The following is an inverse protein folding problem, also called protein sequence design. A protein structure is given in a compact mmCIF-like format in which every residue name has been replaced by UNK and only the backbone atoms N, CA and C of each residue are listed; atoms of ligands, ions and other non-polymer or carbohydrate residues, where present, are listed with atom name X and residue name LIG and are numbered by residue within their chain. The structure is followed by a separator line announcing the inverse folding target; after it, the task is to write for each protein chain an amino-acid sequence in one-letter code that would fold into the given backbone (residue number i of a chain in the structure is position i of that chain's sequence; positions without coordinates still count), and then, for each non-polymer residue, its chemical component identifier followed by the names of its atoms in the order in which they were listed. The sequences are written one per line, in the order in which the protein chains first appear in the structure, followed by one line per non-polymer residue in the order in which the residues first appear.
data_IF_955400735436
#
_entry.id   IF_955400735436
#
_cell.length_a   1.000
_cell.length_b   1.000
_cell.length_c   1.000
_cell.angle_alpha   90.00
_cell.angle_beta   90.00
_cell.angle_gamma   90.00
#
_symmetry.space_group_name_H-M   'P 1'
#
loop_
_entity.id
_entity.type
_entity.pdbx_description
1 polymer ?
#
# COMPACT_ATOMS: atom_id res chain seq x y z
N UNK A 1 3.47 24.14 17.14
CA UNK A 1 3.13 22.13 17.54
C UNK A 1 2.52 22.82 19.19
N UNK A 2 1.49 21.68 18.89
CA UNK A 2 0.71 21.74 20.45
C UNK A 2 1.46 20.62 21.49
N UNK A 3 1.04 20.88 22.51
CA UNK A 3 1.99 19.61 23.66
C UNK A 3 1.14 18.50 23.26
N UNK A 4 0.62 18.31 22.37
CA UNK A 4 0.31 16.75 21.44
C UNK A 4 1.32 16.33 20.92
N UNK A 5 1.27 17.39 19.75
CA UNK A 5 2.36 16.91 18.78
C UNK A 5 3.44 16.99 18.59
N UNK A 6 4.17 18.04 20.28
CA UNK A 6 5.60 17.56 20.62
C UNK A 6 5.62 16.60 21.54
N UNK A 7 4.43 15.62 22.07
CA UNK A 7 4.60 14.36 22.58
C UNK A 7 4.87 13.21 21.22
N UNK A 8 3.60 13.51 20.42
CA UNK A 8 4.04 12.56 19.24
C UNK A 8 5.47 12.29 18.29
N UNK A 9 6.06 13.48 18.34
CA UNK A 9 7.59 13.05 17.84
C UNK A 9 8.72 12.86 18.32
N UNK A 10 8.17 12.70 20.09
CA UNK A 10 9.02 11.95 21.17
C UNK A 10 9.50 10.90 20.03
N UNK A 11 11.39 10.58 20.68
CA UNK A 11 11.74 9.05 20.12
C UNK A 11 10.71 7.77 20.81
N UNK A 12 11.18 8.02 21.92
CA UNK A 12 10.17 7.47 22.66
C UNK A 12 9.19 6.78 22.69
N UNK A 13 8.35 7.48 21.81
CA UNK A 13 6.59 7.23 21.51
C UNK A 13 7.14 6.39 20.22
N UNK A 14 7.75 6.51 19.26
CA UNK A 14 8.17 6.20 17.88
C UNK A 14 8.90 4.31 18.38
N UNK A 15 9.36 4.52 18.80
CA UNK A 15 10.08 2.87 19.50
C UNK A 15 8.94 2.13 20.14
N UNK A 16 8.29 2.17 21.42
CA UNK A 16 7.11 1.99 21.61
C UNK A 16 5.95 1.64 19.98
N UNK A 17 5.82 2.43 19.26
CA UNK A 17 5.13 2.57 18.37
C UNK A 17 5.34 1.15 17.56
N UNK A 18 6.66 1.24 16.89
CA UNK A 18 7.23 0.21 16.37
C UNK A 18 7.64 -1.31 16.87
N UNK A 19 7.73 -0.92 18.10
CA UNK A 19 7.97 -2.22 18.69
C UNK A 19 6.49 -2.99 19.18
N UNK A 20 5.36 -2.50 19.36
CA UNK A 20 4.24 -3.15 19.14
C UNK A 20 4.06 -3.73 17.83
N UNK A 21 4.56 -2.74 16.73
CA UNK A 21 4.20 -3.51 15.10
C UNK A 21 4.64 -4.53 14.92
N UNK A 22 6.37 -4.51 14.90
CA UNK A 22 7.21 -5.52 14.77
C UNK A 22 6.86 -6.53 15.61
N UNK A 23 6.57 -6.48 17.20
CA UNK A 23 6.80 -7.85 17.73
C UNK A 23 5.10 -8.57 17.66
N UNK A 24 4.46 -7.38 17.35
CA UNK A 24 2.78 -8.25 17.12
C UNK A 24 2.92 -8.64 15.59
N UNK A 25 3.48 -8.23 14.65
CA UNK A 25 3.95 -8.80 13.59
C UNK A 25 4.47 -10.19 13.48
N UNK A 26 5.61 -10.14 13.68
CA UNK A 26 6.72 -11.90 13.86
C UNK A 26 5.37 -12.42 14.96
N UNK A 27 4.88 -11.91 15.99
CA UNK A 27 3.78 -13.21 16.74
C UNK A 27 2.81 -13.91 15.65
N UNK A 28 2.06 -12.89 14.64
CA UNK A 28 0.96 -13.01 13.67
C UNK A 28 1.79 -13.90 12.66
N UNK A 29 3.15 -13.50 11.85
CA UNK A 29 3.84 -14.07 11.05
C UNK A 29 3.96 -15.59 11.30
N UNK A 30 4.39 -15.88 12.86
CA UNK A 30 4.71 -16.91 13.51
C UNK A 30 3.78 -18.32 13.35
N UNK A 31 1.86 -17.52 14.02
CA UNK A 31 0.78 -18.02 13.95
C UNK A 31 1.16 -18.77 12.74
N UNK A 32 0.97 -17.74 11.29
CA UNK A 32 0.23 -17.68 9.79
C UNK A 32 1.39 -19.06 9.56
N UNK A 33 2.62 -19.47 10.34
CA UNK A 33 3.38 -20.69 9.88
C UNK A 33 3.19 -21.85 9.84
N UNK A 34 1.36 -22.13 11.48
CA UNK A 34 1.08 -23.07 11.25
C UNK A 34 -0.22 -23.18 10.82
N UNK A 35 -0.82 -22.26 9.75
CA UNK A 35 -1.89 -22.60 9.36
C UNK A 35 -1.26 -23.24 7.96
N UNK A 36 -0.34 -23.32 7.55
CA UNK A 36 0.06 -23.99 6.50
C UNK A 36 -0.03 -25.49 6.21
N UNK A 37 -0.67 -26.09 7.65
CA UNK A 37 -0.90 -27.11 7.68
C UNK A 37 -2.63 -27.52 7.31
N UNK A 38 -2.91 -26.45 7.61
CA UNK A 38 -4.62 -26.51 6.69
C UNK A 38 -4.66 -26.22 5.13
N UNK A 39 -3.36 -25.64 4.37
CA UNK A 39 -3.25 -25.36 3.21
C UNK A 39 -3.50 -26.86 2.14
N UNK A 40 -3.35 -27.99 2.99
CA UNK A 40 -3.46 -29.14 1.40
C UNK A 40 -5.04 -29.63 2.37
N UNK A 41 -5.80 -29.65 3.40
CA UNK A 41 -6.91 -29.97 3.94
C UNK A 41 -8.30 -29.18 3.24
N UNK A 42 -7.84 -27.78 3.65
CA UNK A 42 -8.57 -26.79 3.78
C UNK A 42 -8.51 -25.36 2.94
N UNK A 43 -8.18 -25.16 1.82
CA UNK A 43 -7.22 -24.21 1.13
C UNK A 43 -7.94 -23.08 1.45
N UNK A 44 -8.96 -23.12 1.44
CA UNK A 44 -10.51 -22.19 1.88
C UNK A 44 -10.63 -21.33 3.10
N UNK A 45 -10.53 -22.47 3.90
CA UNK A 45 -10.05 -21.75 5.74
C UNK A 45 -8.90 -21.34 5.49
N UNK A 46 -7.56 -21.57 4.99
CA UNK A 46 -6.00 -21.37 5.09
C UNK A 46 -6.66 -19.91 4.80
N UNK A 47 -7.56 -19.34 3.86
CA UNK A 47 -6.89 -17.92 2.84
C UNK A 47 -8.32 -17.45 3.79
N UNK A 48 -9.23 -17.77 4.88
CA UNK A 48 -10.00 -17.12 5.59
C UNK A 48 -8.91 -16.70 7.18
N UNK A 49 -8.58 -17.37 7.59
CA UNK A 49 -7.57 -17.29 8.67
C UNK A 49 -6.30 -16.25 8.20
N UNK A 50 -5.65 -16.73 7.31
CA UNK A 50 -4.51 -15.69 6.98
C UNK A 50 -5.14 -14.06 6.28
N UNK A 51 -6.59 -14.20 6.00
CA UNK A 51 -7.43 -12.38 5.87
C UNK A 51 -7.10 -12.03 7.46
N UNK A 52 -7.90 -12.97 8.43
CA UNK A 52 -7.76 -12.44 9.69
C UNK A 52 -6.53 -11.83 10.15
N UNK A 53 -5.86 -12.58 9.96
CA UNK A 53 -4.19 -12.30 10.14
C UNK A 53 -3.57 -11.38 9.89
N UNK A 54 -3.89 -11.16 9.03
CA UNK A 54 -3.19 -10.17 8.05
C UNK A 54 -3.88 -8.64 8.27
N UNK A 55 -5.33 -9.28 8.45
CA UNK A 55 -5.97 -7.58 8.86
C UNK A 55 -5.06 -7.21 10.17
N UNK A 56 -4.89 -7.88 11.46
CA UNK A 56 -4.02 -7.33 12.58
C UNK A 56 -3.09 -6.60 12.51
N UNK A 57 -2.06 -7.37 11.25
CA UNK A 57 -0.83 -6.50 11.02
C UNK A 57 -1.05 -5.43 10.22
N UNK A 58 -1.94 -5.27 9.00
CA UNK A 58 -2.71 -3.81 8.19
C UNK A 58 -2.78 -2.53 9.01
N UNK A 59 -4.38 -3.14 9.78
CA UNK A 59 -4.64 -2.25 10.57
C UNK A 59 -3.94 -1.30 11.52
N UNK A 60 -2.91 -2.13 12.23
CA UNK A 60 -1.77 -1.08 12.80
C UNK A 60 -1.14 -0.01 12.16
N UNK A 61 -1.23 -0.20 10.92
CA UNK A 61 -0.66 0.75 9.86
C UNK A 61 -1.70 1.86 9.74
N UNK A 62 -2.81 1.51 9.58
CA UNK A 62 -4.45 2.26 9.66
C UNK A 62 -4.36 3.43 10.60
N UNK A 63 -4.28 2.49 11.89
CA UNK A 63 -4.67 2.78 13.44
C UNK A 63 -3.62 4.13 12.87
N UNK A 64 -1.83 3.79 12.58
CA UNK A 64 -1.11 5.12 12.75
C UNK A 64 -1.47 6.65 11.79
N UNK A 65 -1.90 5.85 10.34
CA UNK A 65 -2.25 6.91 9.62
C UNK A 65 -3.58 8.47 10.25
N UNK A 66 -4.83 7.03 10.87
CA UNK A 66 -6.29 7.68 11.14
C UNK A 66 -5.78 8.41 12.56
N UNK A 67 -5.72 7.75 13.53
CA UNK A 67 -5.81 7.27 14.70
C UNK A 67 -4.79 8.67 15.60
N UNK A 68 -3.40 8.23 15.30
CA UNK A 68 -2.08 8.74 15.45
C UNK A 68 -1.87 10.15 14.96
N UNK A 69 -2.00 10.36 13.68
CA UNK A 69 -0.96 11.09 12.85
C UNK A 69 -2.98 12.20 12.68
N UNK A 70 -4.19 11.55 12.68
CA UNK A 70 -5.30 12.27 12.20
C UNK A 70 -5.61 12.79 10.91
N UNK A 71 -4.63 12.18 10.35
CA UNK A 71 -5.46 11.94 8.75
C UNK A 71 -6.53 11.86 8.17
N UNK A 72 -6.50 12.85 7.40
CA UNK A 72 -8.36 12.55 6.64
C UNK A 72 -8.48 12.24 5.37
N UNK A 73 -9.10 11.53 5.07
CA UNK A 73 -9.10 10.48 3.55
C UNK A 73 -10.70 10.70 3.61
N UNK A 74 -10.37 11.98 2.17
CA UNK A 74 -12.12 12.05 1.47
C UNK A 74 -12.32 11.34 0.34
N UNK A 75 -13.09 10.58 0.22
CA UNK A 75 -13.30 9.80 -1.12
C UNK A 75 -14.13 10.65 -2.18
N UNK A 76 -13.80 11.25 -3.23
CA UNK A 76 -14.84 11.57 -4.19
C UNK A 76 -14.98 10.51 -5.31
N UNK A 77 -16.52 10.23 -5.57
CA UNK A 77 -16.96 9.56 -6.20
C UNK A 77 -18.92 9.29 -6.75
N UNK A 78 -18.82 9.18 -7.69
CA UNK A 78 -20.67 8.58 -7.84
C UNK A 78 -21.21 8.27 -6.94
N UNK A 79 -22.31 8.93 -6.21
CA UNK A 79 -23.06 7.88 -4.94
C UNK A 79 -23.44 6.64 -5.55
N UNK A 80 -24.08 6.81 -6.63
CA UNK A 80 -24.34 5.00 -7.01
C UNK A 80 -23.23 4.13 -6.96
N UNK A 81 -22.10 4.48 -7.28
CA UNK A 81 -21.10 3.52 -6.91
C UNK A 81 -20.81 3.13 -5.83
N UNK A 82 -21.23 3.82 -4.43
CA UNK A 82 -20.89 3.54 -3.28
C UNK A 82 -20.93 2.51 -2.76
N UNK A 83 -22.62 1.95 -3.12
CA UNK A 83 -22.80 1.20 -1.85
C UNK A 83 -21.99 -0.30 -2.70
N UNK A 84 -21.40 -0.38 -4.14
CA UNK A 84 -20.52 -1.90 -4.41
C UNK A 84 -19.46 -1.68 -3.89
N UNK A 85 -18.89 -0.30 -3.70
CA UNK A 85 -17.95 -0.88 -2.75
C UNK A 85 -17.54 -1.47 -1.66
N UNK A 86 -16.10 -2.29 -1.70
CA UNK A 86 -16.37 -3.57 -0.98
C UNK A 86 -17.02 -5.08 -0.95
N UNK A 87 -18.23 -5.13 -2.02
CA UNK A 87 -19.08 -5.87 -2.10
C UNK A 87 -18.62 -6.57 -3.33
N UNK A 88 -17.77 -6.19 -4.21
CA UNK A 88 -17.27 -7.15 -5.05
C UNK A 88 -15.95 -6.82 -5.32
N UNK A 89 -15.37 -8.18 -5.95
CA UNK A 89 -13.86 -7.97 -6.60
C UNK A 89 -13.70 -7.01 -7.37
N UNK A 90 -12.87 -6.02 -7.29
CA UNK A 90 -12.31 -4.91 -8.62
C UNK A 90 -10.69 -5.24 -8.52
N UNK A 91 -10.33 -4.70 -9.84
CA UNK A 91 -8.93 -4.23 -10.44
C UNK A 91 -8.86 -2.99 -9.70
N UNK A 92 -8.21 -2.56 -8.90
CA UNK A 92 -7.72 -0.88 -8.53
C UNK A 92 -6.65 -0.01 -9.44
N UNK A 93 -7.20 0.88 -10.04
CA UNK A 93 -5.46 1.24 -10.46
C UNK A 93 -5.51 2.55 -9.82
N UNK A 94 -4.37 2.96 -9.41
CA UNK A 94 -3.76 4.35 -8.77
C UNK A 94 -2.90 4.45 -8.90
N UNK A 95 -2.70 5.96 -9.13
CA UNK A 95 -1.40 7.01 -10.06
C UNK A 95 -0.85 7.02 -8.93
N UNK A 96 1.12 6.88 -8.82
CA UNK A 96 1.95 6.32 -8.03
C UNK A 96 2.69 7.80 -7.51
N UNK A 97 2.09 8.62 -6.87
CA UNK A 97 3.29 10.24 -6.49
C UNK A 97 3.48 9.95 -5.34
N UNK A 98 3.36 9.43 -4.04
CA UNK A 98 3.48 9.93 -3.45
C UNK A 98 4.12 8.81 -2.54
N UNK A 99 4.71 9.00 -1.17
CA UNK A 99 5.33 7.83 -0.33
C UNK A 99 4.15 6.91 -0.07
N UNK A 100 3.28 7.44 0.54
CA UNK A 100 2.18 6.85 1.39
C UNK A 100 0.78 6.57 0.85
N UNK A 101 0.74 6.41 -0.07
CA UNK A 101 -0.20 6.49 -1.57
C UNK A 101 -1.09 4.94 -0.90
N UNK A 102 -0.07 3.57 -0.58
CA UNK A 102 -0.11 2.35 0.34
C UNK A 102 -1.54 2.47 1.24
N UNK A 103 -0.34 3.33 1.88
CA UNK A 103 -1.32 3.76 3.41
C UNK A 103 -3.04 4.62 3.02
N UNK A 104 -3.03 5.40 2.13
CA UNK A 104 -4.15 6.00 2.14
C UNK A 104 -5.15 4.79 1.09
N UNK A 105 -4.28 3.77 0.16
CA UNK A 105 -5.29 2.75 -0.07
C UNK A 105 -5.59 1.80 1.22
N UNK A 106 -4.31 1.57 1.85
CA UNK A 106 -5.47 0.85 2.84
C UNK A 106 -6.32 1.14 3.85
N UNK A 107 -6.42 2.57 4.30
CA UNK A 107 -7.10 3.31 4.64
C UNK A 107 -8.46 3.30 3.90
N UNK A 108 -8.73 3.33 2.51
CA UNK A 108 -10.19 3.00 1.86
C UNK A 108 -10.14 1.51 2.04
N UNK A 109 -9.25 0.51 1.55
CA UNK A 109 -9.61 -0.89 1.84
C UNK A 109 -10.03 -1.38 3.74
N UNK A 110 -9.86 -0.51 4.68
CA UNK A 110 -10.37 -0.45 5.75
C UNK A 110 -11.86 0.17 5.92
N UNK A 111 -12.06 0.96 5.38
CA UNK A 111 -13.49 1.21 5.44
C UNK A 111 -14.50 0.72 4.64
N UNK A 112 -14.08 0.09 3.56
CA UNK A 112 -14.76 -0.69 3.07
C UNK A 112 -14.88 -2.28 3.13
N UNK A 113 -14.31 -2.73 4.07
CA UNK A 113 -13.88 -3.68 4.58
C UNK A 113 -13.19 -4.77 3.99
N UNK A 114 -12.29 -4.32 3.53
CA UNK A 114 -11.04 -5.21 2.50
C UNK A 114 -10.06 -4.91 2.39
N UNK A 115 -9.28 -4.55 3.60
CA UNK A 115 -8.00 -4.41 4.05
C UNK A 115 -7.17 -5.72 4.51
N UNK A 116 -7.99 -6.93 4.91
CA UNK A 116 -7.13 -8.22 5.25
C UNK A 116 -6.95 -8.76 4.22
N UNK A 117 -8.11 -8.65 3.05
CA UNK A 117 -8.02 -9.48 1.25
C UNK A 117 -7.27 -8.75 0.61
N UNK A 118 -6.86 -7.01 0.88
CA UNK A 118 -6.61 -6.73 0.07
C UNK A 118 -5.13 -7.36 -0.92
N UNK A 119 -5.22 -6.56 -2.34
CA UNK A 119 -4.11 -7.47 -3.29
C UNK A 119 -3.04 -6.43 -4.01
N UNK A 120 -2.27 -6.47 -4.56
CA UNK A 120 -1.21 -5.67 -4.96
C UNK A 120 -0.05 -6.82 -5.99
N UNK A 121 -0.14 -6.12 -7.10
CA UNK A 121 1.30 -6.16 -7.75
C UNK A 121 2.68 -5.71 -7.49
N UNK A 122 3.25 -6.66 -6.87
CA UNK A 122 4.15 -5.66 -5.83
C UNK A 122 6.06 -5.95 -6.15
N UNK A 123 6.87 -5.57 -5.67
CA UNK A 123 7.86 -5.72 -6.63
C UNK A 123 8.63 -6.98 -6.20
N UNK A 124 9.30 -7.89 -6.30
CA UNK A 124 10.07 -9.18 -5.49
C UNK A 124 10.07 -8.87 -4.70
N UNK A 125 11.44 -7.98 -4.22
CA UNK A 125 12.03 -7.31 -2.98
C UNK A 125 11.36 -7.21 -1.95
N UNK A 126 9.94 -6.42 -2.48
CA UNK A 126 9.08 -6.30 -0.85
C UNK A 126 8.69 -7.67 -0.55
N UNK A 127 9.26 -8.98 -1.04
CA UNK A 127 8.62 -10.15 -0.42
C UNK A 127 9.66 -10.38 0.27
N UNK A 128 10.65 -9.82 0.60
CA UNK A 128 11.74 -10.01 1.41
C UNK A 128 11.75 -9.19 2.59
N UNK A 129 10.67 -8.17 3.23
CA UNK A 129 10.90 -7.61 4.41
C UNK A 129 10.00 -7.91 5.27
N UNK A 130 10.40 -8.09 6.39
CA UNK A 130 10.21 -8.75 7.74
C UNK A 130 8.39 -8.17 7.70
N UNK A 131 7.26 -8.87 8.62
CA UNK A 131 5.99 -8.85 8.97
C UNK A 131 5.58 -8.55 7.31
N UNK A 132 5.78 -7.50 6.53
CA UNK A 132 4.49 -6.89 5.88
C UNK A 132 4.74 -8.02 4.91
N UNK A 133 6.23 -8.86 4.32
CA UNK A 133 6.15 -9.38 2.66
C UNK A 133 5.79 -10.36 3.33
N UNK A 134 6.26 -10.95 4.42
CA UNK A 134 5.63 -12.67 5.07
C UNK A 134 4.30 -12.56 5.16
N UNK A 135 3.59 -11.58 5.94
CA UNK A 135 2.36 -11.64 5.77
C UNK A 135 1.62 -11.51 4.12
N UNK A 136 2.32 -11.10 3.11
CA UNK A 136 1.90 -10.39 1.75
C UNK A 136 2.14 -12.36 1.16
N UNK A 137 3.01 -12.98 2.06
CA UNK A 137 3.31 -14.25 1.12
C UNK A 137 2.02 -15.14 1.38
N UNK A 138 1.90 -14.99 2.80
CA UNK A 138 0.16 -15.72 3.17
C UNK A 138 -1.18 -15.68 2.47
N UNK A 139 -0.88 -14.07 2.20
CA UNK A 139 -1.95 -13.60 1.04
C UNK A 139 -1.79 -14.00 -0.21
N UNK A 140 -1.67 -14.64 -0.48
CA UNK A 140 -0.91 -14.86 -1.89
C UNK A 140 -0.47 -13.62 -2.89
N UNK A 141 -0.22 -12.32 -2.51
CA UNK A 141 0.22 -11.66 -2.87
C UNK A 141 0.90 -11.53 -4.56
N UNK A 142 0.68 -11.17 -6.04
CA UNK A 142 1.40 -11.34 -7.04
C UNK A 142 2.58 -10.29 -6.95
N UNK A 143 3.72 -10.92 -6.75
CA UNK A 143 5.29 -10.80 -6.50
C UNK A 143 5.61 -10.32 -8.33
N UNK A 144 6.31 -9.54 -8.64
CA UNK A 144 7.12 -9.61 -9.55
C UNK A 144 8.55 -9.04 -9.77
N UNK A 145 9.51 -9.40 -10.89
CA UNK A 145 10.85 -9.20 -11.05
C UNK A 145 11.15 -7.41 -11.74
N UNK A 146 9.76 -7.14 -12.77
CA UNK A 146 9.48 -6.25 -13.34
C UNK A 146 10.10 -6.55 -14.69
N UNK A 147 10.38 -8.00 -15.31
CA UNK A 147 10.79 -8.11 -16.47
C UNK A 147 10.03 -9.22 -16.60
N UNK A 148 9.50 -8.81 -18.09
CA UNK A 148 8.46 -9.45 -18.73
C UNK A 148 8.40 -11.00 -18.77
N UNK A 149 9.72 -10.94 -19.56
CA UNK A 149 9.74 -12.61 -19.90
C UNK A 149 10.38 -13.68 -18.98
N UNK A 150 10.81 -12.86 -17.61
CA UNK A 150 10.84 -13.74 -16.72
C UNK A 150 9.75 -13.53 -15.40
N UNK A 151 8.90 -12.73 -15.46
CA UNK A 151 7.61 -13.00 -14.60
C UNK A 151 5.99 -13.61 -15.46
N UNK A 152 6.05 -13.59 -16.68
CA UNK A 152 5.11 -13.72 -17.34
C UNK A 152 3.92 -15.20 -16.74
N UNK A 153 4.78 -16.16 -16.68
CA UNK A 153 4.20 -17.50 -16.67
C UNK A 153 3.67 -17.60 -15.15
N UNK A 154 4.57 -16.81 -14.09
CA UNK A 154 4.69 -16.90 -12.66
C UNK A 154 3.52 -15.90 -12.25
N UNK A 155 3.58 -14.81 -12.59
CA UNK A 155 2.50 -13.92 -12.22
C UNK A 155 1.08 -14.25 -12.87
N UNK A 156 0.91 -14.82 -14.42
CA UNK A 156 -0.58 -15.07 -14.95
C UNK A 156 -0.55 -16.28 -13.88
N UNK A 157 0.21 -17.21 -13.11
CA UNK A 157 -0.59 -18.40 -12.46
C UNK A 157 -1.19 -17.73 -11.46
N UNK A 158 -0.26 -16.65 -10.75
CA UNK A 158 -0.61 -16.29 -9.13
C UNK A 158 -2.30 -15.25 -9.45
N UNK A 159 -2.37 -15.37 -10.35
CA UNK A 159 -3.35 -14.51 -10.98
C UNK A 159 -4.50 -15.34 -10.96
N UNK A 160 -4.51 -16.13 -11.97
CA UNK A 160 -5.19 -17.29 -11.74
C UNK A 160 -6.06 -18.18 -10.66
N UNK A 161 -4.56 -17.66 -9.33
CA UNK A 161 -4.81 -18.91 -8.24
C UNK A 161 -5.68 -17.87 -7.53
N UNK A 162 -6.15 -16.58 -7.61
CA UNK A 162 -7.20 -15.38 -6.88
C UNK A 162 -8.29 -15.71 -7.37
N UNK A 163 -8.31 -16.54 -8.08
CA UNK A 163 -10.01 -16.48 -8.91
C UNK A 163 -10.90 -17.61 -8.11
N UNK A 164 -10.50 -17.86 -7.31
CA UNK A 164 -11.15 -19.14 -6.16
C UNK A 164 -11.09 -18.56 -4.66
N UNK A 165 -10.90 -16.91 -4.71
CA UNK A 165 -10.46 -15.89 -3.19
C UNK A 165 -11.69 -16.48 -2.39
N UNK A 166 -11.94 -16.38 -1.22
CA UNK A 166 -13.01 -16.75 -1.08
C UNK A 166 -13.50 -15.44 -0.10
N UNK A 167 -12.58 -14.43 -0.06
CA UNK A 167 -13.29 -12.78 0.65
C UNK A 167 -13.61 -12.17 -0.93
N UNK A 168 -14.05 -11.05 -0.95
CA UNK A 168 -14.17 -9.90 -1.86
C UNK A 168 -12.57 -9.43 -1.56
N UNK A 169 -11.85 -9.20 -2.58
CA UNK A 169 -10.37 -8.21 -3.06
C UNK A 169 -10.56 -7.32 -3.56
N UNK A 170 -9.73 -6.33 -3.07
CA UNK A 170 -9.64 -5.14 -4.53
C UNK A 170 -7.87 -5.23 -4.46
N UNK A 171 -7.81 -5.78 -6.00
CA UNK A 171 -6.24 -5.90 -6.53
C UNK A 171 -5.75 -4.82 -7.04
N UNK A 172 -5.06 -4.33 -6.11
CA UNK A 172 -4.11 -3.06 -6.74
C UNK A 172 -2.96 -2.96 -7.82
N UNK A 173 -2.75 -2.04 -9.13
CA UNK A 173 -2.39 -1.84 -9.48
C UNK A 173 -1.91 -0.56 -10.11
N UNK A 174 -0.16 -0.28 -10.13
CA UNK A 174 -0.12 1.21 -10.67
C UNK A 174 0.59 1.32 -11.93
N UNK A 175 0.02 1.34 -12.67
CA UNK A 175 0.16 0.77 -14.43
C UNK A 175 1.48 2.20 -14.35
N UNK A 176 0.97 3.08 -13.93
CA UNK A 176 2.96 3.75 -14.18
C UNK A 176 4.20 2.83 -14.10
N UNK A 177 3.99 1.99 -13.45
CA UNK A 177 5.04 0.91 -12.96
C UNK A 177 6.29 1.56 -12.07
N UNK A 178 6.21 3.13 -11.56
CA UNK A 178 6.86 3.43 -10.34
C UNK A 178 6.82 4.46 -10.08
N UNK A 179 6.98 5.50 -8.96
CA UNK A 179 6.50 6.60 -8.70
C UNK A 179 7.22 7.60 -9.67
N UNK A 180 6.21 8.37 -9.76
CA UNK A 180 6.48 9.99 -10.23
C UNK A 180 7.71 10.71 -9.63
N UNK A 181 8.43 11.21 -10.64
CA UNK A 181 9.20 12.37 -10.49
C UNK A 181 9.85 13.03 -11.50
N UNK A 182 10.02 14.10 -11.80
CA UNK A 182 10.25 15.18 -12.52
C UNK A 182 11.04 14.62 -13.41
N UNK A 183 12.09 13.49 -12.95
CA UNK A 183 12.82 12.88 -14.13
C UNK A 183 12.44 12.05 -14.93
N UNK A 184 11.69 10.95 -14.07
CA UNK A 184 11.02 10.11 -14.85
C UNK A 184 9.86 10.91 -15.69
N UNK A 185 8.84 11.69 -15.93
CA UNK A 185 8.17 12.34 -16.26
C UNK A 185 8.75 12.69 -17.20
N UNK A 186 9.96 13.77 -17.66
CA UNK A 186 10.57 14.01 -18.87
C UNK A 186 10.77 12.30 -19.57
N UNK A 187 11.50 11.44 -19.23
CA UNK A 187 12.10 10.68 -19.56
C UNK A 187 10.57 10.06 -20.43
N UNK A 188 8.95 10.10 -19.39
CA UNK A 188 8.18 9.19 -19.86
C UNK A 188 7.62 10.10 -21.29
N UNK A 189 7.92 11.29 -21.11
CA UNK A 189 7.23 12.31 -22.12
C UNK A 189 8.06 12.13 -23.61
N UNK A 190 9.48 11.80 -23.49
CA UNK A 190 10.18 11.72 -24.32
C UNK A 190 9.47 10.41 -25.25
N UNK A 191 9.61 9.34 -24.66
CA UNK A 191 8.99 7.86 -24.86
C UNK A 191 7.67 8.08 -25.38
N UNK A 192 6.87 9.26 -25.16
CA UNK A 192 5.38 9.52 -25.76
C UNK A 192 5.63 9.79 -27.18
N UNK A 193 6.02 10.87 -27.35
CA UNK A 193 6.59 11.71 -28.08
C UNK A 193 7.31 10.68 -29.44
N UNK A 194 8.24 9.81 -29.34
CA UNK A 194 8.77 9.02 -30.00
C UNK A 194 7.73 7.60 -30.41
N UNK A 195 6.69 7.15 -29.61
CA UNK A 195 6.02 6.74 -29.83
C UNK A 195 4.51 7.14 -30.45
N UNK A 196 4.41 8.30 -30.74
CA UNK A 196 3.51 9.19 -30.97
C UNK A 196 2.06 9.23 -30.26
N UNK A 197 2.72 9.28 -28.96
CA UNK A 197 1.46 8.88 -28.33
C UNK A 197 1.17 10.57 -27.06
N UNK A 198 -0.24 10.84 -26.78
CA UNK A 198 -0.46 12.08 -25.99
C UNK A 198 0.92 12.21 -24.80
N UNK A 199 1.07 13.44 -24.51
CA UNK A 199 2.08 13.75 -23.30
C UNK A 199 1.24 13.55 -22.25
N UNK A 200 1.27 13.58 -21.24
CA UNK A 200 0.80 13.61 -20.00
C UNK A 200 0.90 14.40 -19.12
N UNK A 201 0.42 15.08 -18.55
CA UNK A 201 1.08 16.33 -17.67
C UNK A 201 1.63 16.10 -16.03
N UNK A 202 0.58 15.07 -15.94
CA UNK A 202 0.33 15.08 -13.98
C UNK A 202 0.78 13.31 -14.05
N UNK A 203 0.77 12.32 -14.93
CA UNK A 203 0.79 11.09 -15.02
C UNK A 203 2.13 11.02 -15.94
N UNK A 204 2.68 9.75 -15.71
CA UNK A 204 3.79 8.67 -16.36
C UNK A 204 3.07 8.13 -17.61
N UNK A 205 3.45 7.59 -18.53
CA UNK A 205 2.58 6.99 -19.63
C UNK A 205 2.60 5.36 -18.78
N UNK A 206 1.40 5.20 -18.59
CA UNK A 206 0.87 3.14 -18.36
C UNK A 206 1.73 2.44 -19.49
N UNK A 207 1.66 1.83 -18.52
CA UNK A 207 2.39 0.07 -18.88
C UNK A 207 1.26 -0.23 -18.97
N UNK A 208 1.05 -1.24 -20.08
CA UNK A 208 -0.29 -1.79 -20.31
C UNK A 208 0.08 -3.31 -20.39
N UNK A 209 0.74 -3.83 -20.79
CA UNK A 209 0.78 -5.13 -20.39
C UNK A 209 0.82 -6.14 -19.32
N UNK A 210 1.19 -5.45 -17.87
CA UNK A 210 1.02 -6.12 -16.67
C UNK A 210 -0.78 -5.88 -16.65
N UNK A 211 -1.33 -4.77 -16.61
CA UNK A 211 -2.52 -4.30 -16.55
C UNK A 211 -3.96 -5.57 -17.78
N UNK A 212 -3.19 -5.07 -18.75
CA UNK A 212 -4.02 -6.70 -19.56
C UNK A 212 -3.94 -8.23 -18.66
N UNK A 213 -3.18 -8.16 -19.03
CA UNK A 213 -3.00 -9.65 -18.10
C UNK A 213 -3.83 -9.74 -16.93
N UNK A 214 -3.53 -9.08 -16.49
CA UNK A 214 -4.49 -8.47 -15.00
C UNK A 214 -5.92 -9.01 -15.07
N UNK A 215 -6.28 -8.20 -16.27
CA UNK A 215 -7.96 -8.31 -16.73
C UNK A 215 -8.07 -9.67 -17.37
N UNK A 216 -7.39 -10.10 -17.98
CA UNK A 216 -7.22 -11.58 -18.96
C UNK A 216 -7.98 -12.59 -17.69
N UNK A 217 -7.09 -12.66 -16.49
CA UNK A 217 -6.86 -13.77 -16.08
C UNK A 217 -7.77 -13.49 -14.79
N UNK A 218 -8.20 -12.34 -13.88
CA UNK A 218 -9.31 -11.90 -13.49
C UNK A 218 -10.40 -11.72 -14.16
N UNK A 219 -11.22 -12.17 -15.19
CA UNK A 219 -12.28 -11.78 -15.85
C UNK A 219 -12.84 -12.98 -15.52
N UNK A 220 -14.17 -12.56 -15.25
CA UNK A 220 -15.41 -13.42 -14.91
C UNK A 220 -15.23 -13.94 -13.01
N UNK A 221 -14.07 -13.36 -12.70
CA UNK A 221 -14.06 -12.81 -11.16
C UNK A 221 -14.33 -11.50 -10.33
N UNK A 222 -13.51 -10.80 -11.06
CA UNK A 222 -13.70 -9.39 -10.94
C UNK A 222 -14.48 -7.94 -11.29
N UNK A 223 -15.88 -7.50 -11.23
CA UNK A 223 -17.10 -7.32 -11.66
C UNK A 223 -16.43 -5.67 -12.10
N UNK A 224 -15.45 -5.38 -11.59
CA UNK A 224 -15.05 -3.64 -12.35
C UNK A 224 -13.57 -3.62 -12.00
N UNK A 225 -13.13 -2.48 -13.00
CA UNK A 225 -12.14 -1.85 -12.68
C UNK A 225 -12.08 0.22 -11.67
N UNK A 226 -11.44 -0.37 -10.63
CA UNK A 226 -11.65 1.20 -10.03
C UNK A 226 -10.70 1.83 -9.88
N UNK A 227 -11.02 3.03 -10.97
CA UNK A 227 -10.08 3.98 -11.52
C UNK A 227 -10.04 5.12 -10.48
N UNK A 228 -9.27 5.32 -10.07
CA UNK A 228 -8.68 5.97 -8.88
C UNK A 228 -7.65 7.09 -9.29
N UNK A 229 -7.54 8.10 -8.59
CA UNK A 229 -6.37 9.18 -8.56
C UNK A 229 -6.54 10.07 -7.07
N UNK A 230 -5.42 9.60 -6.53
CA UNK A 230 -5.57 10.15 -5.28
C UNK A 230 -4.19 11.52 -5.22
N UNK A 231 -4.53 12.53 -4.23
CA UNK A 231 -3.84 13.67 -4.18
C UNK A 231 -4.38 14.62 -2.64
N UNK A 232 -3.10 15.23 -2.25
CA UNK A 232 -3.25 16.07 -1.29
C UNK A 232 -3.07 17.27 -1.36
N UNK A 233 -4.10 17.52 -0.34
CA UNK A 233 -4.43 19.34 -0.56
C UNK A 233 -3.19 20.17 -0.27
N UNK A 234 -3.18 21.46 -1.06
CA UNK A 234 -2.30 22.06 -0.59
C UNK A 234 -0.96 22.14 -1.08
N UNK A 235 -0.86 20.99 -1.98
CA UNK A 235 0.41 20.53 -2.74
C UNK A 235 1.23 19.80 -1.54
N UNK A 236 0.62 19.38 -0.56
CA UNK A 236 1.58 19.04 0.47
C UNK A 236 2.36 17.34 0.03
N UNK A 237 3.83 17.01 0.15
CA UNK A 237 4.35 15.51 0.28
C UNK A 237 4.30 14.78 1.48
N UNK A 238 3.24 14.19 1.73
CA UNK A 238 3.36 12.91 2.63
C UNK A 238 4.25 11.98 2.56
N UNK A 239 5.11 11.91 4.07
CA UNK A 239 5.84 11.00 3.96
C UNK A 239 5.42 10.36 5.21
N UNK A 240 5.91 8.67 5.67
CA UNK A 240 5.40 8.12 6.71
C UNK A 240 6.25 8.53 7.99
N UNK A 241 7.37 8.69 8.27
CA UNK A 241 7.85 10.01 8.71
C UNK A 241 7.24 10.94 9.71
N UNK A 242 6.36 11.64 8.38
CA UNK A 242 5.71 12.83 9.18
C UNK A 242 4.15 12.45 9.50
N UNK A 243 3.69 11.16 9.51
CA UNK A 243 2.78 10.63 9.94
C UNK A 243 3.05 9.93 11.71
N UNK A 244 4.19 8.96 11.70
CA UNK A 244 5.03 9.27 12.72
C UNK A 244 5.09 10.34 13.67
N UNK A 245 5.34 11.20 12.94
CA UNK A 245 5.34 12.39 13.73
C UNK A 245 3.97 13.28 14.43
N UNK A 246 2.93 12.50 14.14
CA UNK A 246 1.55 12.81 14.19
C UNK A 246 1.32 14.11 13.30
N UNK A 247 1.73 14.41 12.18
CA UNK A 247 1.51 15.44 10.92
C UNK A 247 0.09 14.61 10.23
N UNK A 248 -0.40 16.12 10.46
CA UNK A 248 -1.63 15.42 9.87
C UNK A 248 -1.85 16.01 8.31
N UNK A 249 -2.14 14.93 7.55
CA UNK A 249 -2.68 14.93 5.77
C UNK A 249 -3.76 14.77 5.53
N UNK A 250 -4.63 15.72 4.15
CA UNK A 250 -5.87 15.93 4.06
C UNK A 250 -5.17 15.14 2.26
N UNK A 251 -5.85 13.97 2.59
CA UNK A 251 -5.63 12.76 1.14
C UNK A 251 -6.98 12.75 0.61
N UNK A 252 -7.37 13.50 -0.15
CA UNK A 252 -8.31 13.67 -1.80
C UNK A 252 -7.98 12.25 -2.18
N UNK A 253 -9.33 11.44 -2.22
CA UNK A 253 -9.08 10.31 -3.48
C UNK A 253 -10.18 10.46 -4.48
N UNK A 254 -10.15 10.18 -5.75
CA UNK A 254 -11.42 9.97 -6.74
C UNK A 254 -11.02 8.77 -7.12
N UNK A 255 -12.38 8.22 -7.71
CA UNK A 255 -12.41 6.77 -7.66
C UNK A 255 -13.81 6.49 -8.61
N UNK A 256 -14.02 6.65 -9.70
CA UNK A 256 -15.22 5.80 -10.76
C UNK A 256 -14.74 4.33 -10.60
N UNK A 257 -16.67 3.53 -11.05
CA UNK A 257 -16.22 2.59 -11.32
C UNK A 257 -16.72 2.57 -12.55
N UNK A 258 -15.75 1.59 -13.35
CA UNK A 258 -15.87 1.26 -14.57
C UNK A 258 -16.85 -0.39 -14.71
N UNK A 259 -17.62 -0.94 -14.91
CA UNK A 259 -17.62 -1.92 -15.09
C UNK A 259 -16.86 -3.07 -16.19
N UNK A 260 -16.41 -4.42 -15.69
CA UNK A 260 -15.56 -4.76 -16.80
C UNK A 260 -15.37 -5.43 -17.95
N UNK A 261 -16.57 -5.03 -18.15
CA UNK A 261 -17.14 -5.21 -19.57
C UNK A 261 -17.09 -4.20 -19.96
N UNK A 262 -17.01 -3.45 -19.91
CA UNK A 262 -16.09 -2.26 -20.86
C UNK A 262 -14.73 -1.86 -21.22
N UNK A 263 -13.93 -3.03 -20.39
CA UNK A 263 -13.08 -3.00 -20.70
C UNK A 263 -12.58 -3.91 -22.00
N UNK A 264 -11.83 -3.62 -23.20
CA UNK A 264 -11.52 -4.26 -24.32
C UNK A 264 -11.18 -5.53 -23.96
N UNK A 265 -11.00 -7.11 -24.15
CA UNK A 265 -10.39 -8.60 -24.32
C UNK A 265 -8.74 -8.59 -25.06
N UNK A 266 -9.11 -7.75 -26.26
CA UNK A 266 -8.00 -7.81 -27.25
C UNK A 266 -6.72 -6.49 -26.64
N UNK A 267 -5.39 -7.57 -26.46
CA UNK A 267 -4.20 -6.82 -25.86
C UNK A 267 -4.23 -5.55 -26.46
N UNK A 268 -4.42 -4.84 -27.50
CA UNK A 268 -4.20 -4.07 -28.46
C UNK A 268 -5.09 -3.12 -28.11
N UNK A 269 -6.64 -3.25 -28.11
CA UNK A 269 -7.33 -2.40 -27.76
C UNK A 269 -7.45 -1.98 -26.04
N UNK A 270 -7.29 -3.09 -25.24
CA UNK A 270 -6.86 -2.69 -23.76
C UNK A 270 -5.97 -2.05 -23.80
N UNK A 271 -4.62 -2.13 -24.70
CA UNK A 271 -4.05 -1.13 -24.48
C UNK A 271 -4.07 0.06 -24.85
N UNK A 272 -4.79 0.21 -25.87
CA UNK A 272 -5.19 1.91 -26.46
C UNK A 272 -6.33 2.40 -25.02
N UNK A 273 -7.57 1.76 -24.93
CA UNK A 273 -8.37 1.83 -23.59
C UNK A 273 -7.73 2.41 -22.21
N UNK A 274 -6.23 1.74 -21.79
CA UNK A 274 -5.90 2.65 -21.08
C UNK A 274 -4.87 3.79 -21.18
N UNK A 275 -4.18 3.61 -22.36
CA UNK A 275 -3.89 5.16 -22.60
C UNK A 275 -4.73 6.12 -22.63
N UNK A 276 -6.15 5.75 -23.15
CA UNK A 276 -7.44 6.92 -23.12
C UNK A 276 -7.74 7.05 -21.62
N UNK A 277 -8.00 6.22 -20.97
CA UNK A 277 -8.11 6.36 -19.15
C UNK A 277 -6.95 7.14 -18.69
N UNK A 278 -5.74 6.93 -19.05
CA UNK A 278 -4.48 8.16 -18.47
C UNK A 278 -4.57 9.29 -18.81
N UNK A 279 -5.11 9.64 -20.43
CA UNK A 279 -5.23 10.74 -20.62
C UNK A 279 -6.54 11.37 -19.63
N UNK A 280 -8.04 11.07 -19.54
CA UNK A 280 -8.74 11.04 -18.83
C UNK A 280 -8.36 11.93 -17.12
N UNK A 281 -7.30 10.98 -16.78
CA UNK A 281 -6.73 10.63 -15.44
C UNK A 281 -6.15 12.25 -15.25
N UNK A 282 -5.26 12.32 -16.27
CA UNK A 282 -4.76 13.62 -16.69
C UNK A 282 -5.45 15.00 -16.59
N UNK A 283 -6.70 15.04 -17.49
CA UNK A 283 -7.35 16.32 -16.70
C UNK A 283 -7.89 16.26 -16.15
N UNK A 284 -8.46 15.27 -14.59
CA UNK A 284 -8.84 15.15 -13.54
C UNK A 284 -8.04 16.03 -12.96
N UNK A 285 -6.44 15.74 -12.91
CA UNK A 285 -5.98 16.03 -12.11
C UNK A 285 -5.53 17.34 -12.55
N UNK A 286 -6.07 18.16 -13.56
CA UNK A 286 -5.70 19.31 -13.87
C UNK A 286 -6.60 20.52 -13.13
N UNK A 287 -8.03 19.78 -13.17
CA UNK A 287 -9.27 20.39 -12.69
C UNK A 287 -9.07 20.53 -11.13
N UNK A 288 -7.96 19.07 -10.46
CA UNK A 288 -7.65 19.40 -9.13
C UNK A 288 -6.67 20.43 -8.71
N UNK A 289 -6.17 20.89 -9.34
CA UNK A 289 -4.83 21.77 -9.56
C UNK A 289 -5.21 22.58 -9.77
N UNK A 290 -6.79 23.17 -10.33
CA UNK A 290 -7.42 24.29 -10.22
C UNK A 290 -8.32 24.25 -9.51
N UNK A 291 -8.96 23.81 -9.16
CA UNK A 291 -10.33 24.34 -7.94
C UNK A 291 -10.23 23.55 -6.67
N UNK A 292 -8.86 22.77 -6.39
CA UNK A 292 -8.95 21.92 -5.38
C UNK A 292 -9.97 20.72 -4.67
N UNK A 293 -10.50 20.32 -5.87
CA UNK A 293 -11.89 19.09 -5.51
C UNK A 293 -12.08 18.24 -7.36
N UNK A 294 -11.87 17.26 -6.64
CA UNK A 294 -11.97 16.49 -7.95
C UNK A 294 -13.45 16.25 -8.44
N UNK A 295 -14.02 15.38 -8.99
CA UNK A 295 -15.55 15.62 -9.53
C UNK A 295 -16.14 14.58 -8.92
N UNK A 296 -17.59 14.77 -8.60
CA UNK A 296 -17.95 13.72 -7.72
C UNK A 296 -18.37 14.22 -6.63
N UNK A 297 -19.36 13.57 -5.88
CA UNK A 297 -19.72 14.07 -4.38
C UNK A 297 -18.57 13.54 -3.59
N UNK A 298 -17.94 14.79 -2.52
CA UNK A 298 -17.23 14.26 -1.51
C UNK A 298 -17.91 13.84 -0.32
N UNK A 299 -17.55 12.46 -0.20
CA UNK A 299 -17.99 11.63 1.14
C UNK A 299 -16.81 11.29 1.73
N UNK A 300 -16.81 11.85 3.30
CA UNK A 300 -15.82 10.80 4.09
C UNK A 300 -16.26 9.48 4.76
N UNK A 301 -16.33 8.44 4.46
CA UNK A 301 -16.66 7.12 4.82
C UNK A 301 -15.82 6.97 6.48
N UNK A 302 -17.21 6.39 7.21
CA UNK A 302 -17.43 6.48 8.46
C UNK A 302 -16.16 5.49 8.92
N UNK A 303 -15.33 6.27 9.84
CA UNK A 303 -14.26 5.02 10.89
C UNK A 303 -14.62 3.96 11.38
N UNK A 304 -13.66 3.30 11.26
CA UNK A 304 -14.24 1.75 12.35
C UNK A 304 -13.28 1.72 13.10
N UNK A 305 -13.68 1.02 14.22
CA UNK A 305 -13.24 1.26 15.43
C UNK A 305 -11.58 0.20 15.74
N UNK A 306 -12.08 -1.01 14.56
CA UNK A 306 -11.18 -2.07 14.91
C UNK A 306 -9.75 -1.99 14.84
N UNK A 307 -9.18 -0.72 14.45
CA UNK A 307 -7.46 -0.49 14.01
C UNK A 307 -7.45 -0.01 15.38
N UNK A 308 -8.28 0.60 16.19
CA UNK A 308 -7.59 1.25 17.15
C UNK A 308 -7.64 0.35 18.40
N UNK A 309 -8.83 -0.85 18.36
CA UNK A 309 -9.04 -1.64 18.94
C UNK A 309 -7.95 -2.69 19.40
N UNK A 310 -7.78 -2.96 17.93
CA UNK A 310 -6.35 -4.16 17.40
C UNK A 310 -5.11 -3.52 17.94
N UNK A 311 -4.94 -2.91 17.96
CA UNK A 311 -3.32 -1.99 18.17
C UNK A 311 -3.57 -1.25 19.99
N UNK A 312 -4.83 -1.60 20.47
CA UNK A 312 -4.98 -1.16 22.17
C UNK A 312 -4.27 -2.89 22.76
N UNK A 313 -5.38 -3.56 22.17
CA UNK A 313 -5.07 -5.36 22.28
C UNK A 313 -3.56 -5.49 22.28
N UNK A 314 -3.03 -5.05 21.56
CA UNK A 314 -1.41 -5.84 21.19
C UNK A 314 -0.59 -4.54 22.35
N UNK A 315 -0.79 -3.22 22.38
CA UNK A 315 -0.41 -2.30 23.46
C UNK A 315 -0.29 -3.20 24.35
N UNK A 316 -1.81 -3.39 25.08
CA UNK A 316 -1.75 -3.72 26.69
C UNK A 316 -0.89 -5.02 27.18
N UNK A 317 -0.47 -6.23 25.90
CA UNK A 317 -0.45 -7.23 25.76
C UNK A 317 1.08 -6.96 25.76
N UNK A 318 1.77 -6.24 25.00
CA UNK A 318 3.08 -6.39 24.52
C UNK A 318 3.62 -5.47 25.54
N UNK A 319 3.35 -4.21 26.14
CA UNK A 319 3.87 -3.10 26.92
C UNK A 319 4.51 -3.51 28.33
N UNK A 320 3.40 -4.00 29.11
CA UNK A 320 3.06 -4.42 30.26
C UNK A 320 4.28 -5.75 30.51
N UNK A 321 4.73 -6.56 30.01
CA UNK A 321 6.33 -7.77 29.95
C UNK A 321 7.14 -6.43 29.55
N UNK A 322 7.09 -6.13 28.93
CA UNK A 322 8.40 -4.60 28.48
C UNK A 322 8.45 -3.64 29.50
N UNK A 323 7.86 -3.02 29.53
CA UNK A 323 8.28 -2.51 31.78
C UNK A 323 8.44 -2.79 32.34
N UNK A 324 7.95 -4.27 32.92
CA UNK A 324 8.39 -5.08 33.42
C UNK A 324 9.66 -5.71 33.64
N UNK A 325 9.90 -6.12 32.54
CA UNK A 325 11.57 -6.36 32.23
C UNK A 325 12.43 -4.83 32.08
N UNK A 326 11.62 -3.70 32.08
CA UNK A 326 13.14 -2.93 31.81
C UNK A 326 13.54 -2.45 33.47
N UNK A 327 11.85 -2.53 34.47
CA UNK A 327 12.08 -2.40 35.57
C UNK A 327 13.12 -3.37 36.22
N UNK A 328 12.80 -4.50 35.63
CA UNK A 328 13.93 -5.37 36.42
C UNK A 328 15.11 -5.86 36.15
N UNK A 329 15.69 -5.22 35.10
CA UNK A 329 16.74 -4.74 34.54
C UNK A 329 17.22 -3.92 35.49
N UNK A 330 17.23 -2.46 35.89
CA UNK A 330 17.35 -1.27 35.95
C UNK A 330 17.77 -1.87 37.53
N UNK A 331 17.01 -2.11 38.59
CA UNK A 331 16.69 -3.28 39.61
C UNK A 331 17.78 -3.77 39.84
N UNK A 332 18.28 -4.82 38.95
CA UNK A 332 19.56 -5.57 38.72
C UNK A 332 20.62 -4.94 38.94
N UNK A 333 20.94 -3.33 38.48
CA UNK A 333 22.08 -2.58 38.09
C UNK A 333 23.32 -3.51 37.45
N UNK A 334 22.85 -3.95 36.68
CA UNK A 334 24.34 -5.02 35.69
C UNK A 334 24.43 -3.91 34.06
N UNK A 335 25.53 -3.57 34.54
CA UNK A 335 26.14 -2.78 33.40
C UNK A 335 25.91 -3.42 32.37
N UNK A 336 26.24 -4.74 32.05
CA UNK A 336 25.95 -5.64 30.67
C UNK A 336 24.72 -6.04 30.13
N UNK A 337 23.65 -6.30 31.10
CA UNK A 337 22.36 -6.48 30.58
C UNK A 337 21.56 -4.89 30.23
N UNK A 338 22.14 -3.99 30.67
CA UNK A 338 22.42 -2.39 30.08
C UNK A 338 22.45 -2.11 29.00
N UNK A 339 23.99 -2.52 28.56
CA UNK A 339 24.60 -2.64 27.03
C UNK A 339 24.21 -3.22 26.44
N UNK A 340 23.45 -4.39 26.48
CA UNK A 340 23.06 -5.20 25.73
C UNK A 340 21.49 -5.03 25.29
N UNK A 341 20.95 -4.37 26.10
CA UNK A 341 19.71 -3.23 25.77
C UNK A 341 19.47 -2.59 25.20
N UNK A 342 20.22 -1.17 25.36
CA UNK A 342 20.78 -0.23 24.75
C UNK A 342 21.16 -1.17 22.93
N UNK A 343 21.79 -2.07 23.00
CA UNK A 343 22.39 -2.37 21.54
C UNK A 343 21.35 -2.58 20.66
N UNK A 344 20.46 -3.59 21.35
CA UNK A 344 18.89 -3.99 21.14
C UNK A 344 18.04 -3.07 20.41
N UNK A 345 17.94 -2.13 21.48
CA UNK A 345 17.07 -0.30 20.49
C UNK A 345 17.93 -0.10 19.57
N UNK A 346 19.18 0.20 19.54
CA UNK A 346 19.98 1.24 18.40
C UNK A 346 19.92 -0.06 16.94
N UNK A 347 19.73 -1.24 16.96
CA UNK A 347 19.82 -2.57 16.03
C UNK A 347 18.03 -2.38 15.35
N UNK A 348 16.99 -1.94 16.44
CA UNK A 348 15.78 -2.01 16.30
C UNK A 348 15.42 -0.61 15.37
N UNK A 349 15.87 0.71 15.98
CA UNK A 349 16.07 2.08 15.56
C UNK A 349 16.64 1.61 13.84
N UNK A 350 17.41 1.01 13.79
CA UNK A 350 18.12 1.10 12.48
C UNK A 350 17.46 0.41 11.68
N UNK A 351 16.97 -0.74 11.74
CA UNK A 351 15.58 -1.62 11.41
C UNK A 351 14.93 -0.56 10.88
N UNK A 352 14.19 -0.27 11.67
CA UNK A 352 12.86 0.84 11.29
C UNK A 352 13.05 1.80 10.70
N UNK A 353 14.67 2.56 10.47
CA UNK A 353 14.79 3.71 9.45
C UNK A 353 14.91 2.67 8.37
N UNK A 354 15.54 1.33 8.20
CA UNK A 354 15.66 0.88 6.71
C UNK A 354 14.06 0.40 6.24
N UNK A 355 13.27 -0.02 6.91
CA UNK A 355 12.15 -0.28 6.80
C UNK A 355 11.35 1.09 5.75
N UNK A 356 11.48 2.18 6.62
CA UNK A 356 11.03 3.52 5.99
C UNK A 356 11.43 3.88 4.93
N UNK A 357 12.76 3.41 5.05
CA UNK A 357 13.73 3.62 3.75
C UNK A 357 13.18 2.97 2.69
N UNK A 358 12.69 1.61 2.62
CA UNK A 358 11.69 0.90 1.84
C UNK A 358 10.81 2.06 0.51
N UNK A 359 9.93 2.69 1.39
CA UNK A 359 8.88 3.45 1.32
C UNK A 359 9.32 4.67 0.25
N UNK A 360 10.54 5.19 0.60
CA UNK A 360 11.15 6.85 -0.04
C UNK A 360 11.24 6.80 -0.98
N UNK A 361 10.48 7.71 -1.85
CA UNK A 361 10.53 7.86 -3.67
C UNK A 361 11.86 7.50 -4.35
N UNK A 362 13.10 8.22 -3.51
CA UNK A 362 14.64 8.23 -3.84
C UNK A 362 15.04 6.24 -3.81
N UNK A 363 14.71 5.53 -3.50
CA UNK A 363 15.14 4.40 -3.63
C UNK A 363 13.86 3.78 -4.49
N UNK A 364 13.48 4.23 -5.59
CA UNK A 364 12.22 3.70 -6.39
C UNK A 364 13.08 3.20 -7.50
N UNK A 365 12.57 2.43 -8.31
CA UNK A 365 12.62 2.33 -9.46
C UNK A 365 13.61 2.95 -9.98
N UNK A 366 15.04 2.49 -10.38
CA UNK A 366 16.57 2.98 -11.97
C UNK A 366 15.64 3.10 -13.05
N UNK A 367 14.58 2.62 -13.43
CA UNK A 367 13.92 2.58 -15.15
C UNK A 367 14.38 3.76 -15.51
N UNK A 368 15.05 4.40 -16.91
CA UNK A 368 15.04 5.10 -17.36
C UNK A 368 16.37 6.01 -17.27
N UNK A 369 16.62 5.68 -16.00
CA UNK A 369 17.76 6.76 -15.44
C UNK A 369 19.12 6.13 -16.08
N UNK A 370 19.63 6.70 -17.34
CA UNK A 370 20.71 6.90 -18.02
C UNK A 370 21.82 7.09 -16.87
N UNK A 371 21.96 7.92 -16.01
CA UNK A 371 22.89 8.76 -14.99
C UNK A 371 24.16 7.14 -14.14
N UNK A 372 23.05 6.36 -13.91
CA UNK A 372 23.71 5.20 -13.50
C UNK A 372 24.83 4.21 -14.11
N UNK A 373 24.73 3.89 -15.48
CA UNK A 373 25.44 2.99 -16.69
C UNK A 373 26.59 3.95 -16.73
N UNK A 374 26.26 5.52 -16.55
CA UNK A 374 28.08 5.91 -16.90
C UNK A 374 28.81 5.94 -15.79
N UNK A 375 28.54 5.67 -14.13
CA UNK A 375 29.00 5.58 -13.17
C UNK A 375 30.18 4.31 -12.57
N UNK A 376 29.77 3.32 -13.98
CA UNK A 376 29.83 1.71 -13.52
C UNK A 376 31.11 1.53 -14.81
N UNK A 377 31.98 2.24 -15.52
CA UNK A 377 32.50 2.22 -16.67
C UNK A 377 33.97 2.63 -15.87
#
# INVERSE_FOLDING_TARGET
MDIVGFLKSQFICHLLICYIFIVSGLIINFIQLFTLILWPINKQLFRRINCRLAYCISSQMVMLLEWWSGTHCTLYTDPENYHKYGKENAIVILNHNFEIDFLCGWNFCERFGVLGSAKVLAKKELSYMPVIGWMWYFLEIVFCKRKWDEDRKTVMQKLLNLRDYPENFWFLIHCEGTRFTEQKHQISMQVAEAKGLPKLKYHLLPRTKGFAVTVQCLRNVVSAVYDSTLNFRNNENPTLLGVLNGKKYHADLYMRRIPLEEVPEDEQECSNWLHNLYQEKDAFQEVYYRTGTYPGVPIVPPRRPWTLLNWLFWALLLLYPLFKLLINMINSGSSLTLASFAFVIVMASVGVRWMIGVTEINKGSTYGNNDNKQKRK
#
